data_IF_806131620042
#
_entry.id   IF_806131620042
#
_cell.length_a   1.000
_cell.length_b   1.000
_cell.length_c   1.000
_cell.angle_alpha   90.00
_cell.angle_beta   90.00
_cell.angle_gamma   90.00
#
_symmetry.space_group_name_H-M   'P 1'
#
loop_
_entity.id
_entity.type
_entity.pdbx_description
1 polymer ?
#
# COMPACT_ATOMS: atom_id res chain seq x y z
N UNK A 1 -2.64 24.93 8.90
CA UNK A 1 -3.62 23.57 8.43
C UNK A 1 -3.35 23.75 6.67
N UNK A 2 -2.63 22.22 6.22
CA UNK A 2 -2.58 22.60 4.74
C UNK A 2 -3.52 21.75 4.21
N UNK A 3 -3.83 22.71 3.15
CA UNK A 3 -5.32 22.99 2.44
C UNK A 3 -4.81 21.33 1.76
N UNK A 4 -6.80 21.39 1.47
CA UNK A 4 -7.16 20.38 0.55
C UNK A 4 -6.44 19.80 -0.85
N UNK A 5 -6.10 20.91 -1.10
CA UNK A 5 -5.84 20.89 -2.88
C UNK A 5 -4.08 20.68 -2.27
N UNK A 6 -3.34 20.66 -1.58
CA UNK A 6 -2.20 20.47 -0.86
C UNK A 6 -2.38 19.18 -0.72
N UNK A 7 -2.82 18.26 -0.10
CA UNK A 7 -3.18 16.91 0.20
C UNK A 7 -3.68 15.64 -0.90
N UNK A 8 -4.21 16.51 -1.70
CA UNK A 8 -4.83 16.00 -3.53
C UNK A 8 -3.47 16.02 -4.08
N UNK A 9 -2.99 17.24 -4.58
CA UNK A 9 -1.29 17.11 -4.74
C UNK A 9 -0.44 15.75 -4.80
N UNK A 10 0.09 16.35 -3.36
CA UNK A 10 0.84 15.20 -2.22
C UNK A 10 1.04 14.28 -3.01
N UNK A 11 -0.52 13.58 -2.78
CA UNK A 11 -0.89 12.34 -2.97
C UNK A 11 -1.11 11.38 -4.59
N UNK A 12 -1.53 12.29 -5.43
CA UNK A 12 -0.87 12.18 -7.29
C UNK A 12 0.05 11.92 -7.75
N UNK A 13 1.19 13.38 -7.07
CA UNK A 13 2.10 13.34 -7.27
C UNK A 13 2.68 12.27 -6.69
N UNK A 14 2.50 11.38 -5.73
CA UNK A 14 3.19 10.45 -4.87
C UNK A 14 2.99 8.88 -5.75
N UNK A 15 1.75 8.49 -5.84
CA UNK A 15 1.38 7.81 -6.70
C UNK A 15 1.98 7.79 -8.10
N UNK A 16 2.10 8.69 -9.03
CA UNK A 16 2.42 8.78 -10.15
C UNK A 16 3.99 8.78 -10.25
N UNK A 17 4.43 9.36 -9.35
CA UNK A 17 6.20 8.89 -9.16
C UNK A 17 6.41 7.70 -8.98
N UNK A 18 6.01 7.24 -8.06
CA UNK A 18 5.86 5.80 -7.59
C UNK A 18 5.91 4.93 -8.35
N UNK A 19 4.90 4.72 -9.49
CA UNK A 19 4.33 4.15 -10.43
C UNK A 19 5.57 4.03 -11.13
N UNK A 20 5.95 5.21 -11.76
CA UNK A 20 7.08 5.59 -12.71
C UNK A 20 8.10 4.85 -12.40
N UNK A 21 9.00 4.79 -11.38
CA UNK A 21 9.74 4.35 -10.67
C UNK A 21 9.79 2.65 -10.39
N UNK A 22 8.54 2.34 -10.07
CA UNK A 22 7.97 0.87 -10.15
C UNK A 22 8.19 -0.02 -11.19
N UNK A 23 7.55 0.50 -12.71
CA UNK A 23 7.47 0.53 -13.80
C UNK A 23 8.87 0.03 -14.42
N UNK A 24 9.72 1.41 -14.18
CA UNK A 24 11.53 1.58 -14.60
C UNK A 24 12.27 0.66 -13.65
N UNK A 25 12.20 0.09 -12.40
CA UNK A 25 12.70 -0.93 -11.74
C UNK A 25 12.39 -2.41 -12.12
N UNK A 26 11.28 -2.59 -12.34
CA UNK A 26 10.38 -3.82 -13.14
C UNK A 26 10.27 -4.54 -14.92
N UNK A 27 10.80 -3.32 -15.30
CA UNK A 27 11.41 -3.69 -16.83
C UNK A 27 12.78 -3.33 -17.16
N UNK A 28 13.95 -3.21 -16.27
CA UNK A 28 15.25 -3.83 -16.03
C UNK A 28 15.20 -5.11 -15.50
N UNK A 29 14.54 -5.81 -14.77
CA UNK A 29 14.06 -7.49 -14.82
C UNK A 29 13.58 -8.15 -16.06
N UNK A 30 13.28 -7.72 -17.37
CA UNK A 30 12.23 -7.91 -18.71
C UNK A 30 11.35 -8.23 -18.24
N UNK A 31 10.19 -7.48 -17.48
CA UNK A 31 9.09 -7.44 -17.42
C UNK A 31 8.28 -6.37 -18.56
N UNK A 32 7.93 -6.75 -18.94
CA UNK A 32 6.96 -5.90 -20.53
C UNK A 32 6.14 -4.65 -19.67
N UNK A 33 6.74 -3.38 -20.06
CA UNK A 33 6.12 -2.16 -19.15
C UNK A 33 5.17 -1.79 -19.92
N UNK A 34 4.20 -1.99 -20.17
CA UNK A 34 2.88 -1.96 -20.87
C UNK A 34 1.54 -3.02 -19.57
N UNK A 35 2.27 -3.77 -19.53
CA UNK A 35 1.39 -4.30 -17.97
C UNK A 35 1.49 -3.97 -16.69
N UNK A 36 2.79 -4.05 -16.59
CA UNK A 36 3.06 -3.55 -15.00
C UNK A 36 2.32 -2.11 -14.43
N UNK A 37 2.37 -1.39 -15.19
CA UNK A 37 1.32 0.03 -14.72
C UNK A 37 0.12 -0.45 -14.90
N UNK A 38 -0.69 -1.05 -15.27
CA UNK A 38 -2.05 -1.25 -15.31
C UNK A 38 -2.07 -2.41 -13.90
N UNK A 39 -1.35 -3.29 -13.69
CA UNK A 39 -1.30 -4.31 -12.68
C UNK A 39 -1.31 -3.48 -11.05
N UNK A 40 -0.46 -2.42 -11.14
CA UNK A 40 -0.09 -1.30 -10.33
C UNK A 40 -1.41 -0.49 -9.73
N UNK A 41 -1.75 0.03 -10.57
CA UNK A 41 -3.53 1.06 -10.91
C UNK A 41 -4.59 -0.76 -10.10
N UNK A 42 -4.57 -1.91 -10.82
CA UNK A 42 -5.37 -2.65 -10.25
C UNK A 42 -5.19 -2.96 -8.71
N UNK A 43 -4.21 -3.46 -8.50
CA UNK A 43 -3.39 -3.90 -7.25
C UNK A 43 -3.89 -2.65 -6.33
N UNK A 44 -3.56 -1.46 -6.64
CA UNK A 44 -4.37 -0.51 -5.70
C UNK A 44 -5.50 -0.21 -5.34
N UNK A 45 -6.72 -0.76 -6.42
CA UNK A 45 -8.32 -1.13 -6.08
C UNK A 45 -8.00 -2.14 -5.58
N UNK A 46 -7.54 -3.31 -5.76
CA UNK A 46 -7.34 -4.47 -5.22
C UNK A 46 -7.25 -4.52 -3.91
N UNK A 47 -5.94 -4.04 -3.20
CA UNK A 47 -6.04 -3.97 -2.23
C UNK A 47 -6.47 -2.51 -1.48
N UNK A 48 -7.22 -1.82 -1.99
CA UNK A 48 -8.59 -0.92 -1.36
C UNK A 48 -9.57 -1.85 -0.93
N UNK A 49 -10.09 -2.61 -2.03
CA UNK A 49 -11.01 -3.39 -1.91
C UNK A 49 -10.83 -4.18 -0.77
N UNK A 50 -9.61 -4.70 -0.88
CA UNK A 50 -9.24 -6.10 0.47
C UNK A 50 -9.72 -5.40 2.04
N UNK A 51 -8.90 -3.93 2.03
CA UNK A 51 -9.02 -3.46 3.36
C UNK A 51 -10.79 -2.77 3.28
N UNK A 52 -11.17 -2.69 2.70
CA UNK A 52 -13.04 -2.09 2.97
C UNK A 52 -13.38 -3.77 3.37
N UNK A 53 -13.15 -5.18 2.37
CA UNK A 53 -13.78 -6.00 2.70
C UNK A 53 -13.18 -7.16 4.27
N UNK A 54 -12.14 -6.53 4.92
CA UNK A 54 -11.30 -7.00 5.49
C UNK A 54 -11.95 -6.66 7.21
N UNK A 55 -12.23 -4.92 6.93
CA UNK A 55 -12.32 -3.97 8.10
C UNK A 55 -13.65 -4.57 8.41
N UNK A 56 -14.93 -4.70 7.57
CA UNK A 56 -16.31 -4.75 7.55
C UNK A 56 -16.25 -6.23 8.47
N UNK A 57 -15.52 -6.82 7.70
CA UNK A 57 -15.78 -8.88 8.05
C UNK A 57 -14.97 -8.55 9.75
N UNK A 58 -14.05 -7.80 9.69
CA UNK A 58 -13.26 -7.56 11.30
C UNK A 58 -14.28 -7.03 12.59
N UNK A 59 -14.92 -6.26 12.04
CA UNK A 59 -15.43 -5.49 12.78
C UNK A 59 -17.33 -6.27 12.95
N UNK A 60 -17.51 -6.80 12.05
CA UNK A 60 -18.36 -8.06 11.96
C UNK A 60 -18.21 -8.54 13.51
N UNK A 61 -17.05 -9.11 13.03
CA UNK A 61 -16.49 -10.12 14.05
C UNK A 61 -16.52 -10.05 15.64
N UNK A 62 -16.14 -8.86 15.57
CA UNK A 62 -15.59 -7.58 16.90
C UNK A 62 -17.10 -7.20 17.72
N UNK A 63 -17.92 -7.25 16.86
CA UNK A 63 -19.31 -7.07 17.49
C UNK A 63 -20.08 -8.26 17.90
N UNK A 64 -20.07 -9.55 17.28
CA UNK A 64 -20.48 -10.64 17.51
C UNK A 64 -19.58 -11.56 18.15
N UNK A 65 -18.62 -11.26 18.52
CA UNK A 65 -18.09 -12.21 19.88
C UNK A 65 -17.66 -11.25 20.89
N UNK A 66 -17.17 -9.96 20.92
CA UNK A 66 -17.03 -9.03 21.77
C UNK A 66 -18.60 -8.09 22.42
N UNK A 67 -19.24 -8.06 21.04
CA UNK A 67 -19.94 -6.83 21.58
C UNK A 67 -19.80 -5.54 22.08
N UNK A 68 -18.52 -5.35 21.47
CA UNK A 68 -17.94 -3.66 21.90
C UNK A 68 -17.10 -3.67 20.28
N UNK A 69 -16.65 -2.15 20.29
CA UNK A 69 -15.83 -1.50 19.37
C UNK A 69 -14.75 -1.17 19.66
N UNK A 70 -14.30 -0.88 20.74
CA UNK A 70 -13.44 -1.05 21.29
C UNK A 70 -12.20 -1.97 21.49
N UNK A 71 -11.79 -1.86 20.27
CA UNK A 71 -10.04 -2.15 20.01
C UNK A 71 -9.23 -2.18 20.98
N UNK A 72 -8.98 -3.18 21.71
CA UNK A 72 -7.68 -3.64 22.84
C UNK A 72 -6.43 -3.68 22.03
N UNK A 73 -5.29 -3.16 22.66
CA UNK A 73 -3.85 -3.44 22.19
C UNK A 73 -3.82 -4.74 21.62
N UNK A 74 -4.09 -5.62 21.78
CA UNK A 74 -4.07 -7.26 21.56
C UNK A 74 -4.87 -7.41 20.28
N UNK A 75 -6.08 -6.79 20.28
CA UNK A 75 -6.79 -7.07 19.42
C UNK A 75 -6.44 -5.88 18.05
N UNK A 76 -5.66 -5.11 18.24
CA UNK A 76 -5.06 -4.42 16.91
C UNK A 76 -3.95 -5.14 16.56
N UNK A 77 -3.17 -5.46 17.38
CA UNK A 77 -1.72 -6.02 16.76
C UNK A 77 -2.91 -7.57 15.88
N UNK A 78 -3.45 -8.25 16.57
CA UNK A 78 -4.12 -9.24 15.67
C UNK A 78 -4.87 -8.92 14.23
N UNK A 79 -5.39 -7.58 14.37
CA UNK A 79 -6.17 -7.26 13.47
C UNK A 79 -5.32 -6.82 11.78
N UNK A 80 -4.27 -5.82 12.87
CA UNK A 80 -2.84 -5.96 11.41
C UNK A 80 -2.12 -6.80 11.02
N UNK A 81 -2.03 -7.86 11.89
CA UNK A 81 -1.19 -8.96 11.35
C UNK A 81 -2.22 -10.07 10.68
N UNK A 82 -3.29 -10.32 10.83
CA UNK A 82 -4.51 -10.75 10.17
C UNK A 82 -4.49 -10.23 8.74
N UNK A 83 -4.55 -8.94 9.08
CA UNK A 83 -4.75 -8.11 7.54
C UNK A 83 -4.02 -8.43 6.36
N UNK A 84 -2.80 -8.27 7.00
CA UNK A 84 -1.69 -8.06 6.35
C UNK A 84 -1.25 -9.55 5.71
N UNK A 85 -1.53 -10.95 6.26
CA UNK A 85 -1.49 -12.11 6.18
C UNK A 85 -2.29 -12.44 5.23
N UNK A 86 -3.98 -11.86 5.44
CA UNK A 86 -4.78 -12.01 4.34
C UNK A 86 -4.57 -11.44 2.86
N UNK A 87 -4.13 -10.42 3.15
CA UNK A 87 -3.52 -9.76 1.86
C UNK A 87 -2.51 -10.78 1.09
N UNK A 88 -1.75 -10.94 1.81
CA UNK A 88 -0.62 -11.62 1.04
C UNK A 88 -0.95 -12.80 0.41
N UNK A 89 -1.84 -13.75 0.90
CA UNK A 89 -2.95 -15.18 1.10
C UNK A 89 -3.46 -14.68 -0.64
N UNK A 90 -4.16 -13.06 -1.51
CA UNK A 90 -4.74 -12.96 -2.25
C UNK A 90 -3.89 -12.09 -3.07
N UNK A 91 -2.88 -11.48 -2.79
CA UNK A 91 -1.67 -10.73 -3.51
C UNK A 91 -0.85 -11.74 -3.98
N UNK A 92 0.14 -12.62 -3.65
CA UNK A 92 0.95 -13.43 -4.01
C UNK A 92 0.13 -14.13 -5.56
N UNK A 93 -1.01 -14.99 -5.49
CA UNK A 93 -1.30 -15.57 -6.54
C UNK A 93 -1.45 -14.67 -7.62
N UNK A 94 -2.05 -13.89 -7.55
CA UNK A 94 -2.50 -12.69 -8.32
C UNK A 94 -0.68 -12.26 -8.98
N UNK A 95 0.01 -11.75 -8.25
CA UNK A 95 1.15 -11.32 -8.91
C UNK A 95 1.82 -12.52 -9.53
N UNK A 96 2.41 -13.64 -9.21
CA UNK A 96 2.16 -15.21 -10.14
C UNK A 96 1.43 -15.08 -11.13
N UNK A 97 0.67 -15.13 -11.40
CA UNK A 97 -0.58 -15.03 -12.65
C UNK A 97 -0.30 -13.88 -13.50
N UNK A 98 -0.11 -12.40 -13.17
CA UNK A 98 0.15 -11.78 -13.98
C UNK A 98 1.51 -11.71 -14.14
N UNK A 99 2.78 -11.73 -13.43
CA UNK A 99 4.44 -11.73 -13.97
C UNK A 99 4.41 -12.68 -14.40
N UNK A 100 3.36 -14.23 -14.47
CA UNK A 100 4.32 -15.74 -14.62
C UNK A 100 5.18 -15.82 -14.35
N UNK A 101 5.55 -15.52 -13.05
CA UNK A 101 6.29 -16.03 -11.84
C UNK A 101 5.73 -17.42 -10.76
N UNK A 102 6.64 -17.73 -10.35
CA UNK A 102 6.61 -18.78 -9.44
C UNK A 102 6.45 -18.11 -7.49
N UNK A 103 5.08 -18.71 -7.30
CA UNK A 103 4.50 -18.17 -6.05
C UNK A 103 5.82 -17.62 -4.86
N UNK A 104 7.18 -18.14 -4.71
CA UNK A 104 7.86 -17.72 -4.24
C UNK A 104 8.96 -16.78 -4.24
N UNK A 105 9.00 -16.49 -6.19
CA UNK A 105 9.29 -14.93 -6.10
C UNK A 105 8.62 -13.98 -6.48
N UNK A 106 7.23 -14.52 -6.42
CA UNK A 106 5.78 -13.38 -6.09
C UNK A 106 6.09 -12.91 -4.94
N UNK A 107 6.25 -13.98 -3.94
CA UNK A 107 6.45 -13.16 -2.66
C UNK A 107 7.73 -12.46 -2.13
N UNK A 108 8.75 -13.26 -2.70
CA UNK A 108 10.25 -11.97 -2.60
C UNK A 108 9.80 -10.69 -3.25
N UNK A 109 9.31 -10.41 -4.66
CA UNK A 109 8.64 -9.66 -5.25
C UNK A 109 7.93 -8.40 -4.74
N UNK A 110 6.93 -9.15 -3.83
CA UNK A 110 5.53 -8.63 -2.84
C UNK A 110 6.75 -7.37 -2.08
N UNK A 111 7.36 -8.38 -1.37
CA UNK A 111 8.09 -7.76 0.30
C UNK A 111 9.40 -6.38 -0.62
N UNK A 112 9.79 -7.30 -1.46
CA UNK A 112 10.93 -6.09 -2.16
C UNK A 112 10.03 -4.62 -2.66
N UNK A 113 9.05 -4.63 -3.31
CA UNK A 113 7.88 -3.87 -3.26
C UNK A 113 7.56 -2.68 -2.38
N UNK A 114 6.96 -3.62 -1.40
CA UNK A 114 6.73 -3.08 0.23
C UNK A 114 8.01 -2.08 1.00
N UNK A 115 9.60 -2.61 0.61
CA UNK A 115 10.62 -2.11 1.16
C UNK A 115 10.75 -1.21 0.43
N UNK A 116 10.73 -1.44 -1.10
CA UNK A 116 10.92 -0.04 -1.78
C UNK A 116 9.78 0.93 -1.77
N UNK A 117 8.50 0.76 -1.58
CA UNK A 117 7.51 1.88 -1.41
C UNK A 117 8.04 2.64 -0.25
N UNK A 118 8.42 1.93 1.05
CA UNK A 118 8.70 1.92 2.39
C UNK A 118 9.39 3.02 2.62
N UNK A 119 11.07 2.84 1.77
CA UNK A 119 12.14 4.06 1.32
C UNK A 119 11.26 5.01 0.64
N UNK A 120 10.75 4.65 -0.56
CA UNK A 120 10.49 5.96 -1.48
C UNK A 120 9.24 6.63 -0.90
N UNK A 121 8.39 6.77 -0.15
CA UNK A 121 7.83 7.10 1.06
C UNK A 121 8.52 8.41 1.81
N UNK A 122 9.32 7.68 2.60
CA UNK A 122 10.33 8.08 3.89
C UNK A 122 10.88 9.45 2.33
N UNK A 123 11.51 8.74 1.98
CA UNK A 123 12.33 10.46 0.85
C UNK A 123 11.46 11.53 0.15
N UNK A 124 10.51 10.49 -0.68
CA UNK A 124 9.31 11.76 -1.18
C UNK A 124 8.72 12.83 -0.29
N UNK A 125 8.60 12.34 0.99
CA UNK A 125 7.93 12.33 2.85
C UNK A 125 9.02 14.21 2.80
N UNK A 126 10.21 13.84 2.61
CA UNK A 126 11.25 14.36 3.23
C UNK A 126 11.99 15.62 2.01
N UNK A 127 11.48 14.97 1.18
CA UNK A 127 11.86 16.09 -0.48
C UNK A 127 10.67 16.48 -0.62
N UNK A 128 9.43 16.25 -0.56
CA UNK A 128 7.94 17.46 -0.26
C UNK A 128 8.45 18.46 0.67
N UNK A 129 8.67 18.25 1.87
CA UNK A 129 8.30 18.96 3.56
C UNK A 129 9.38 20.00 3.17
N UNK A 130 10.71 19.28 2.34
CA UNK A 130 11.99 20.77 2.12
C UNK A 130 11.30 21.12 1.21
N UNK A 131 10.04 20.70 0.11
CA UNK A 131 9.78 22.21 -0.84
C UNK A 131 8.78 22.73 -0.73
N UNK A 132 7.73 22.15 0.29
CA UNK A 132 6.77 23.12 0.50
C UNK A 132 6.75 22.63 2.53
N UNK A 133 7.83 23.11 3.18
CA UNK A 133 7.70 23.95 4.44
C UNK A 133 6.26 24.17 4.89
N UNK A 134 5.99 23.31 6.05
CA UNK A 134 4.97 23.71 6.83
C UNK A 134 4.92 24.92 7.79
N UNK A 135 4.22 26.21 7.53
CA UNK A 135 4.84 27.48 8.70
C UNK A 135 4.73 26.90 9.74
N UNK A 136 5.56 27.43 10.21
CA UNK A 136 5.95 27.09 12.30
C UNK A 136 4.87 27.78 12.83
N UNK A 137 4.82 27.13 13.63
CA UNK A 137 3.49 27.58 14.41
C UNK A 137 4.40 28.55 15.45
N UNK A 138 4.94 29.54 15.34
CA UNK A 138 5.37 30.66 16.16
C UNK A 138 4.39 30.47 17.11
N UNK A 139 4.57 29.96 18.41
CA UNK A 139 4.13 29.89 19.99
C UNK A 139 4.14 31.66 21.11
#
# INVERSE_FOLDING_TARGET
MRTRFDRIRHAVCFEIIGLVLLVGVLSQFGYDSDHVGAVGIAFSFLATGWNYVYNNWFDKLMVRRYKTLKKTSLQRVVHSVGFEAGLLIVTIPILSWVLKVSIWEAFILDIGMVLFYLIYAYVYNLIYDKIFPVPEVVH
#
